data_IF_303320823321
#
_entry.id   IF_303320823321
#
_cell.length_a   1.000
_cell.length_b   1.000
_cell.length_c   1.000
_cell.angle_alpha   90.00
_cell.angle_beta   90.00
_cell.angle_gamma   90.00
#
_symmetry.space_group_name_H-M   'P 1'
#
loop_
_entity.id
_entity.type
_entity.pdbx_description
1 polymer ?
#
# COMPACT_ATOMS: atom_id res chain seq x y z
N UNK A 1 -2.19 18.24 -55.40
CA UNK A 1 -1.59 17.76 -54.99
C UNK A 1 -1.02 18.46 -54.22
N UNK A 2 -0.91 20.12 -54.33
CA UNK A 2 -0.83 20.48 -53.13
C UNK A 2 -1.32 20.64 -51.83
N UNK A 3 -2.62 20.41 -52.18
CA UNK A 3 -3.88 20.66 -51.56
C UNK A 3 -3.74 19.24 -50.18
N UNK A 4 -3.29 18.05 -50.23
CA UNK A 4 -3.33 17.09 -49.70
C UNK A 4 -2.15 17.34 -49.18
N UNK A 5 -1.17 18.17 -49.05
CA UNK A 5 0.39 18.33 -48.25
C UNK A 5 -0.77 19.03 -47.27
N UNK A 6 -0.90 20.14 -47.41
CA UNK A 6 -1.28 20.98 -46.05
C UNK A 6 -2.40 20.22 -45.24
N UNK A 7 -3.43 19.20 -46.06
CA UNK A 7 -3.66 18.16 -44.75
C UNK A 7 -3.16 17.45 -43.81
N UNK A 8 -1.69 17.10 -44.87
CA UNK A 8 -1.03 16.00 -44.15
C UNK A 8 -0.24 16.58 -42.97
N UNK A 9 -0.44 17.98 -42.90
CA UNK A 9 0.65 18.75 -42.17
C UNK A 9 -0.33 19.32 -41.22
N UNK A 10 -1.41 19.67 -41.07
CA UNK A 10 -2.41 19.63 -40.17
C UNK A 10 -2.67 18.76 -38.97
N UNK A 11 -2.45 17.16 -39.43
CA UNK A 11 -2.61 16.40 -38.49
C UNK A 11 -1.21 15.90 -37.95
N UNK A 12 -0.28 16.32 -38.29
CA UNK A 12 0.77 16.27 -37.55
C UNK A 12 1.12 17.14 -36.51
N UNK A 13 0.52 17.77 -36.32
CA UNK A 13 0.61 19.21 -35.02
C UNK A 13 -0.70 18.46 -33.96
N UNK A 14 -1.48 17.81 -34.16
CA UNK A 14 -2.54 17.53 -32.93
C UNK A 14 -1.68 16.34 -32.40
N UNK A 15 -0.87 15.50 -32.28
CA UNK A 15 -0.18 14.57 -31.45
C UNK A 15 0.45 14.73 -30.36
N UNK A 16 1.00 16.71 -30.08
CA UNK A 16 1.48 16.93 -29.36
C UNK A 16 1.28 17.59 -27.77
N UNK A 17 0.10 17.19 -27.91
CA UNK A 17 -0.97 17.78 -26.38
C UNK A 17 -0.91 17.10 -25.33
N UNK A 18 -0.45 15.41 -25.03
CA UNK A 18 -0.50 14.78 -24.11
C UNK A 18 1.07 14.45 -23.75
N UNK A 19 2.16 15.01 -23.70
CA UNK A 19 3.75 14.33 -23.29
C UNK A 19 3.67 15.51 -22.05
N UNK A 20 3.04 16.76 -21.61
CA UNK A 20 3.46 17.44 -20.76
C UNK A 20 2.93 17.33 -19.00
N UNK A 21 1.35 16.08 -18.87
CA UNK A 21 1.52 15.90 -17.47
C UNK A 21 2.63 14.58 -17.52
N UNK A 22 2.69 13.65 -18.48
CA UNK A 22 2.78 12.35 -17.89
C UNK A 22 4.82 12.70 -17.35
N UNK A 23 5.28 14.05 -18.10
CA UNK A 23 7.18 14.32 -17.90
C UNK A 23 6.51 14.84 -16.46
N UNK A 24 5.95 15.84 -16.07
CA UNK A 24 5.93 15.84 -14.19
C UNK A 24 5.68 14.79 -13.76
N UNK A 25 5.57 13.84 -13.85
CA UNK A 25 4.67 12.87 -13.38
C UNK A 25 6.67 12.21 -13.04
N UNK A 26 6.95 12.09 -14.00
CA UNK A 26 8.59 10.52 -13.80
C UNK A 26 9.51 12.30 -13.37
N UNK A 27 9.35 13.43 -13.94
CA UNK A 27 10.32 14.42 -12.87
C UNK A 27 10.40 13.87 -11.16
N UNK A 28 8.59 14.26 -11.26
CA UNK A 28 8.79 13.99 -9.51
C UNK A 28 8.95 12.72 -8.91
N UNK A 29 8.52 11.95 -9.95
CA UNK A 29 9.40 10.27 -9.32
C UNK A 29 10.57 9.97 -9.34
N UNK A 30 11.26 10.59 -10.30
CA UNK A 30 13.25 10.48 -10.25
C UNK A 30 13.88 11.24 -9.77
N UNK A 31 12.76 12.15 -8.92
CA UNK A 31 13.28 12.69 -7.61
C UNK A 31 13.11 12.16 -5.92
N UNK A 32 12.20 11.27 -6.18
CA UNK A 32 12.03 9.55 -5.46
C UNK A 32 13.11 8.26 -5.68
N UNK A 33 13.84 8.51 -6.90
CA UNK A 33 14.39 7.51 -7.48
C UNK A 33 15.86 7.74 -6.57
N UNK A 34 16.11 6.50 -5.60
CA UNK A 34 17.28 6.38 -5.06
C UNK A 34 18.50 6.46 -6.33
N UNK A 35 19.60 6.94 -5.62
CA UNK A 35 20.95 6.45 -6.58
C UNK A 35 21.09 4.67 -6.26
N UNK A 36 22.11 4.37 -7.11
CA UNK A 36 22.22 2.51 -6.40
C UNK A 36 23.45 2.81 -5.55
N UNK A 37 23.36 2.87 -3.94
CA UNK A 37 23.94 2.31 -2.74
C UNK A 37 23.20 2.65 -2.13
N UNK A 38 22.29 1.93 -1.03
CA UNK A 38 22.24 1.95 0.52
C UNK A 38 21.87 3.42 1.21
N UNK A 39 20.99 4.32 0.55
CA UNK A 39 21.03 5.57 1.13
C UNK A 39 19.99 5.43 2.51
N UNK A 40 20.34 5.29 3.53
CA UNK A 40 18.97 5.38 4.33
C UNK A 40 18.30 6.62 4.18
N UNK A 41 17.38 6.10 4.08
CA UNK A 41 15.88 7.55 3.29
C UNK A 41 15.77 8.59 4.70
N UNK A 42 16.54 9.40 4.46
CA UNK A 42 16.08 10.37 6.08
C UNK A 42 15.09 10.66 5.99
N UNK A 43 14.58 11.27 7.23
CA UNK A 43 13.15 11.85 7.72
C UNK A 43 13.14 13.53 7.26
N UNK A 44 14.50 13.66 6.81
CA UNK A 44 14.13 15.17 5.99
C UNK A 44 14.12 15.36 4.48
N UNK A 45 14.14 14.19 3.76
CA UNK A 45 14.00 13.69 2.59
C UNK A 45 12.84 13.66 2.29
N UNK A 46 12.25 12.73 3.43
CA UNK A 46 10.36 12.45 3.18
C UNK A 46 10.38 13.74 3.54
N UNK A 47 10.02 14.33 4.32
CA UNK A 47 9.74 15.92 4.71
C UNK A 47 9.22 16.73 3.82
N UNK A 48 10.35 16.53 2.52
CA UNK A 48 10.63 17.25 1.19
C UNK A 48 9.81 16.74 -0.20
N UNK A 49 9.55 15.80 0.00
CA UNK A 49 8.08 15.10 -0.96
C UNK A 49 7.23 16.26 -0.84
N UNK A 50 6.72 16.37 -1.72
CA UNK A 50 4.91 17.18 -1.61
C UNK A 50 3.88 16.24 -1.36
N UNK A 51 4.77 15.32 -1.56
CA UNK A 51 3.39 14.10 -1.54
C UNK A 51 3.13 13.13 -0.07
N UNK A 52 2.03 12.75 -0.12
CA UNK A 52 1.96 11.39 0.93
C UNK A 52 3.09 10.28 0.43
N UNK A 53 3.35 9.38 1.54
CA UNK A 53 4.59 8.48 1.77
C UNK A 53 4.50 7.55 2.20
N UNK A 54 4.83 5.98 1.84
CA UNK A 54 4.99 5.30 3.28
C UNK A 54 6.73 4.72 2.61
N UNK A 55 6.94 4.26 3.76
CA UNK A 55 8.45 3.14 3.77
C UNK A 55 7.86 1.87 3.17
N UNK A 56 8.62 1.37 2.77
CA UNK A 56 8.10 -0.16 2.50
C UNK A 56 9.38 -1.34 2.05
N UNK A 57 8.87 -2.09 2.57
CA UNK A 57 10.37 -3.32 2.90
C UNK A 57 9.83 -4.59 2.21
N UNK A 58 10.02 -5.27 1.88
CA UNK A 58 9.79 -6.92 1.34
C UNK A 58 11.08 -7.92 1.70
N UNK A 59 10.29 -8.50 2.34
CA UNK A 59 11.48 -9.65 2.85
C UNK A 59 12.35 -8.63 4.00
N UNK A 60 13.88 -8.80 3.82
CA UNK A 60 14.75 -8.73 4.36
C UNK A 60 15.31 -7.67 3.20
N UNK A 61 15.19 -7.40 2.05
CA UNK A 61 15.99 -6.43 1.26
C UNK A 61 16.03 -4.98 1.73
N UNK A 62 16.55 -4.05 1.26
CA UNK A 62 16.88 -2.67 1.43
C UNK A 62 14.96 -1.75 1.97
N UNK A 63 15.29 -0.94 2.46
CA UNK A 63 14.20 -0.30 2.57
C UNK A 63 13.84 0.65 1.45
N UNK A 64 12.82 1.05 1.12
CA UNK A 64 12.16 1.60 -0.18
C UNK A 64 11.35 2.65 0.48
N UNK A 65 10.94 4.12 -0.17
CA UNK A 65 10.07 4.75 -0.64
C UNK A 65 8.97 4.34 -1.55
N UNK A 66 7.87 4.54 -1.55
CA UNK A 66 6.76 5.01 -2.50
C UNK A 66 6.01 5.93 -1.75
N UNK A 67 5.34 6.72 -3.15
CA UNK A 67 4.63 7.60 -3.01
C UNK A 67 3.56 7.59 -3.09
N UNK A 68 2.30 8.66 -2.84
CA UNK A 68 1.07 8.36 -3.32
C UNK A 68 0.56 9.05 -4.80
N UNK A 69 0.20 7.90 -5.06
CA UNK A 69 -0.21 8.08 -6.75
C UNK A 69 -1.74 8.93 -6.89
N UNK A 70 -2.36 7.98 -6.25
CA UNK A 70 -4.08 8.23 -6.76
C UNK A 70 -4.54 7.80 -4.93
N UNK A 71 -5.47 8.86 -4.38
CA UNK A 71 -6.10 8.39 -3.53
C UNK A 71 -7.67 8.29 -4.21
N UNK A 72 -8.67 7.32 -3.87
CA UNK A 72 -9.87 7.12 -4.75
C UNK A 72 -10.80 6.69 -3.28
N UNK A 73 -12.12 7.23 -3.55
CA UNK A 73 -12.93 6.98 -2.68
C UNK A 73 -13.57 5.55 -2.79
N UNK A 74 -13.94 4.46 -1.56
CA UNK A 74 -14.12 2.93 -1.59
C UNK A 74 -15.60 2.88 -2.46
N UNK A 75 -15.92 2.02 -3.19
CA UNK A 75 -17.07 1.76 -3.96
C UNK A 75 -18.15 2.21 -3.14
N UNK A 76 -18.16 1.87 -1.79
CA UNK A 76 -19.01 2.38 -0.87
C UNK A 76 -19.08 3.69 -0.43
N UNK A 77 -17.87 4.41 -0.39
CA UNK A 77 -17.74 5.79 0.00
C UNK A 77 -17.43 5.77 1.42
N UNK A 78 -17.07 4.46 1.79
CA UNK A 78 -16.87 4.40 3.42
C UNK A 78 -15.53 4.88 3.84
N UNK A 79 -14.56 4.50 3.11
CA UNK A 79 -13.03 5.19 3.13
C UNK A 79 -12.47 5.20 2.17
N UNK A 80 -11.45 5.67 2.09
CA UNK A 80 -10.15 5.80 1.09
C UNK A 80 -9.28 4.58 0.45
N UNK A 81 -9.04 4.43 -0.71
CA UNK A 81 -8.51 3.42 -0.88
C UNK A 81 -7.15 4.23 -1.64
N UNK A 82 -5.92 3.98 -0.87
CA UNK A 82 -4.72 4.69 -1.18
C UNK A 82 -3.81 3.75 -2.25
N UNK A 83 -3.16 4.32 -3.12
CA UNK A 83 -2.20 3.77 -4.60
C UNK A 83 -1.13 4.09 -4.44
N UNK A 84 0.01 3.55 -3.76
CA UNK A 84 1.28 3.84 -3.91
C UNK A 84 1.66 3.49 -4.86
N UNK A 85 3.29 4.31 -5.29
CA UNK A 85 3.98 3.62 -7.05
C UNK A 85 5.45 4.17 -6.35
N UNK A 86 6.13 2.88 -6.52
CA UNK A 86 7.57 3.31 -6.28
C UNK A 86 8.33 3.77 -7.55
N UNK A 87 9.90 4.35 -8.03
CA UNK A 87 10.11 4.69 -8.86
C UNK A 87 11.05 3.38 -9.85
N UNK A 88 10.15 2.22 -9.37
CA UNK A 88 10.21 1.26 -10.35
C UNK A 88 8.99 0.71 -11.34
N UNK A 89 7.85 1.56 -11.10
CA UNK A 89 6.77 1.38 -11.51
C UNK A 89 5.71 0.16 -10.27
N UNK A 90 6.43 -0.57 -9.22
CA UNK A 90 5.75 -1.53 -8.38
C UNK A 90 4.86 -0.63 -7.98
N UNK A 91 3.31 -1.43 -7.81
CA UNK A 91 2.33 -0.55 -6.93
C UNK A 91 1.59 -1.29 -5.93
N UNK A 92 1.50 -0.49 -4.87
CA UNK A 92 1.12 -1.49 -3.31
C UNK A 92 -0.42 -0.43 -3.78
N UNK A 93 -1.44 -1.35 -3.01
CA UNK A 93 -2.58 -0.43 -2.64
C UNK A 93 -2.94 -0.71 -1.43
N UNK A 94 -3.54 0.21 -0.51
CA UNK A 94 -4.21 0.20 0.92
C UNK A 94 -5.38 1.08 0.72
N UNK A 95 -5.92 -0.07 2.17
CA UNK A 95 -7.61 0.43 2.82
C UNK A 95 -6.92 0.13 4.28
N UNK A 96 -7.49 1.08 5.08
CA UNK A 96 -7.23 1.19 6.70
C UNK A 96 -6.04 -0.14 6.87
N UNK A 97 -4.74 0.38 6.08
CA UNK A 97 -3.66 0.07 6.44
C UNK A 97 -3.07 -1.14 5.72
N UNK A 98 -4.38 -2.07 5.60
CA UNK A 98 -4.00 -3.18 4.68
C UNK A 98 -3.74 -3.49 3.09
N UNK A 99 -2.78 -4.40 3.08
CA UNK A 99 -2.69 -4.21 1.65
C UNK A 99 -3.82 -5.16 0.94
N UNK A 100 -4.73 -4.42 0.01
CA UNK A 100 -5.52 -4.88 -0.98
C UNK A 100 -4.95 -5.61 -1.92
N UNK A 101 -3.97 -4.82 -2.91
CA UNK A 101 -3.82 -5.14 -4.28
C UNK A 101 -2.32 -4.87 -4.01
N UNK A 102 -1.86 -5.56 -5.66
CA UNK A 102 0.03 -5.57 -5.71
C UNK A 102 -0.37 -5.15 -7.31
N UNK A 103 0.70 -4.42 -7.83
CA UNK A 103 0.91 -4.48 -9.17
C UNK A 103 2.25 -4.76 -9.51
N UNK A 104 3.43 -5.17 -10.40
CA UNK A 104 4.37 -5.50 -10.57
C UNK A 104 5.30 -5.70 -9.67
N UNK A 105 4.98 -6.47 -8.09
CA UNK A 105 6.01 -6.84 -7.38
C UNK A 105 6.83 -8.07 -8.06
N UNK A 106 8.02 -8.14 -7.66
CA UNK A 106 8.74 -9.44 -7.79
C UNK A 106 8.28 -10.21 -6.67
N UNK A 107 7.99 -11.52 -7.38
CA UNK A 107 7.45 -13.00 -6.56
C UNK A 107 6.25 -13.04 -6.62
N UNK A 108 5.32 -12.01 -6.97
CA UNK A 108 4.16 -12.15 -7.31
C UNK A 108 3.48 -11.06 -6.55
N UNK A 109 1.56 -11.21 -7.07
CA UNK A 109 1.05 -10.17 -6.75
C UNK A 109 -0.37 -10.74 -6.00
N UNK A 110 -0.63 -9.86 -5.07
CA UNK A 110 -1.99 -10.22 -4.45
C UNK A 110 -3.24 -9.36 -5.48
N UNK A 111 -3.86 -9.77 -5.98
CA UNK A 111 -4.83 -9.32 -7.20
C UNK A 111 -6.24 -8.71 -6.48
N UNK A 112 -6.72 -9.47 -5.15
CA UNK A 112 -7.87 -9.08 -4.88
C UNK A 112 -8.23 -9.35 -3.57
N UNK A 113 -8.75 -8.82 -2.61
CA UNK A 113 -9.78 -9.20 -1.53
C UNK A 113 -10.56 -8.68 -1.45
N UNK A 114 -11.82 -10.14 -1.44
CA UNK A 114 -13.19 -9.47 -1.74
C UNK A 114 -13.78 -10.26 0.10
N UNK A 115 -14.61 -8.79 0.27
CA UNK A 115 -15.34 -9.30 2.02
C UNK A 115 -16.72 -8.87 1.33
N UNK A 116 -17.63 -9.77 2.52
CA UNK A 116 -19.04 -9.48 2.40
C UNK A 116 -19.43 -8.30 3.83
N UNK A 117 -18.31 -8.35 4.45
CA UNK A 117 -18.26 -7.91 5.73
C UNK A 117 -17.18 -6.35 5.86
N UNK A 118 -17.54 -5.21 6.47
CA UNK A 118 -16.33 -4.40 6.86
C UNK A 118 -14.79 -4.99 7.25
N UNK A 119 -13.58 -4.55 6.80
CA UNK A 119 -12.54 -5.19 7.33
C UNK A 119 -12.59 -4.31 8.85
N UNK A 120 -12.31 -5.25 10.02
CA UNK A 120 -12.00 -4.81 11.58
C UNK A 120 -11.22 -3.57 11.35
N UNK A 121 -10.11 -3.62 10.56
CA UNK A 121 -8.92 -2.13 10.42
C UNK A 121 -9.80 -0.56 10.32
N UNK A 122 -10.86 -0.92 9.05
CA UNK A 122 -11.47 -0.19 8.75
C UNK A 122 -12.25 0.58 9.60
N UNK A 123 -12.79 -0.36 10.69
CA UNK A 123 -13.80 -0.28 11.83
C UNK A 123 -13.22 0.63 13.12
N UNK A 124 -11.93 0.41 13.16
CA UNK A 124 -10.77 0.84 14.33
C UNK A 124 -10.75 -0.13 14.94
N UNK A 125 -9.63 -0.51 15.05
CA UNK A 125 -9.17 -2.03 15.92
C UNK A 125 -8.88 -1.26 17.49
N UNK A 126 -8.60 -0.11 17.92
CA UNK A 126 -8.31 0.55 19.28
C UNK A 126 -9.89 0.59 20.18
N UNK A 127 -10.94 0.29 19.13
CA UNK A 127 -12.38 0.15 19.60
C UNK A 127 -12.48 -0.87 20.12
N UNK A 128 -13.06 -1.19 21.45
CA UNK A 128 -13.29 -2.74 22.11
C UNK A 128 -14.88 -3.17 21.27
N UNK A 129 -15.34 -2.47 20.72
CA UNK A 129 -16.89 -3.11 20.24
C UNK A 129 -16.22 -3.55 18.77
N UNK A 130 -15.16 -3.03 18.05
CA UNK A 130 -14.89 -3.64 17.17
C UNK A 130 -14.80 -4.94 16.74
N UNK A 131 -15.50 -5.67 16.32
CA UNK A 131 -15.46 -7.31 15.74
C UNK A 131 -13.82 -7.54 16.13
N UNK A 132 -13.76 -9.08 16.15
CA UNK A 132 -12.65 -9.63 15.70
C UNK A 132 -12.54 -10.42 15.10
N UNK A 133 -13.51 -11.02 14.23
CA UNK A 133 -13.43 -11.78 13.41
C UNK A 133 -13.80 -11.40 11.88
N UNK A 134 -13.03 -11.74 10.70
CA UNK A 134 -13.39 -11.33 9.59
C UNK A 134 -13.24 -12.33 8.70
N UNK A 135 -14.21 -12.47 7.55
CA UNK A 135 -13.66 -13.43 6.57
C UNK A 135 -13.97 -12.97 5.03
N UNK A 136 -12.70 -13.20 4.61
CA UNK A 136 -12.71 -12.45 2.96
C UNK A 136 -12.12 -13.63 1.95
N UNK A 137 -12.12 -13.44 0.92
CA UNK A 137 -11.60 -14.30 0.04
C UNK A 137 -10.46 -13.98 -0.70
N UNK A 138 -9.29 -14.45 -1.15
CA UNK A 138 -8.20 -13.77 -1.11
C UNK A 138 -8.19 -14.50 -2.83
N UNK A 139 -7.30 -13.81 -3.75
CA UNK A 139 -6.80 -14.06 -5.29
C UNK A 139 -5.67 -13.96 -5.65
N UNK A 140 -4.34 -14.32 -6.07
CA UNK A 140 -3.16 -14.12 -6.32
C UNK A 140 -2.54 -15.03 -7.10
N UNK A 141 -1.06 -14.34 -8.01
CA UNK A 141 -0.42 -14.69 -8.71
C UNK A 141 0.57 -15.02 -8.45
N UNK A 142 1.69 -15.86 -8.65
CA UNK A 142 1.71 -16.78 -9.79
C UNK A 142 0.85 -18.15 -9.74
N UNK A 143 0.07 -18.51 -10.65
CA UNK A 143 -0.69 -19.59 -10.41
C UNK A 143 -2.22 -19.27 -10.41
N UNK A 144 -2.74 -20.27 -10.39
CA UNK A 144 -4.26 -20.04 -10.10
C UNK A 144 -5.26 -20.13 -8.94
N UNK A 145 -5.03 -19.14 -8.48
CA UNK A 145 -5.03 -19.10 -7.22
C UNK A 145 -6.22 -17.92 -6.72
N UNK A 146 -7.51 -18.92 -7.21
CA UNK A 146 -8.84 -17.43 -7.13
C UNK A 146 -10.00 -17.46 -6.23
N UNK A 147 -10.10 -16.70 -5.18
CA UNK A 147 -11.36 -16.75 -4.32
C UNK A 147 -11.17 -17.86 -3.28
N UNK A 148 -9.99 -18.02 -2.46
CA UNK A 148 -9.68 -18.44 -1.25
C UNK A 148 -10.20 -18.08 -0.38
N UNK A 149 -11.19 -18.50 0.41
CA UNK A 149 -11.64 -18.13 1.55
C UNK A 149 -10.53 -18.49 2.74
N UNK A 150 -10.71 -16.85 3.33
CA UNK A 150 -9.54 -16.95 4.63
C UNK A 150 -10.41 -16.47 5.84
N UNK A 151 -10.43 -16.91 6.86
CA UNK A 151 -10.52 -16.67 7.91
C UNK A 151 -9.55 -15.79 8.76
N UNK A 152 -9.86 -14.88 9.42
CA UNK A 152 -8.68 -13.80 10.24
C UNK A 152 -9.41 -13.68 11.54
N UNK A 153 -8.92 -13.83 12.56
CA UNK A 153 -8.90 -13.40 13.94
C UNK A 153 -7.73 -12.46 14.18
N UNK A 154 -7.88 -11.50 14.84
CA UNK A 154 -7.03 -10.29 15.38
C UNK A 154 -7.27 -10.49 17.10
N UNK A 155 -5.95 -10.56 17.70
CA UNK A 155 -5.48 -11.00 18.88
C UNK A 155 -4.79 -9.22 19.25
N UNK A 156 -5.42 -8.60 20.42
CA UNK A 156 -4.25 -7.77 21.03
C UNK A 156 -3.15 -8.00 21.58
N UNK A 157 -2.02 -7.41 21.37
CA UNK A 157 -0.55 -7.35 21.81
C UNK A 157 -0.25 -6.56 22.78
N UNK A 158 -1.01 -5.71 22.96
CA UNK A 158 -1.31 -4.13 23.91
C UNK A 158 -0.45 -3.32 23.55
N UNK A 159 -0.20 -1.97 24.16
CA UNK A 159 0.86 -1.31 23.66
C UNK A 159 2.03 -1.41 23.61
N UNK A 160 2.98 -1.20 22.46
CA UNK A 160 4.07 -1.26 22.10
C UNK A 160 4.99 -0.23 21.62
N UNK A 161 6.52 0.28 22.36
CA UNK A 161 7.19 1.04 21.96
C UNK A 161 7.52 0.30 20.51
N UNK A 162 7.41 1.17 19.29
CA UNK A 162 7.97 1.07 18.12
C UNK A 162 8.71 1.68 17.54
N UNK A 163 9.55 1.65 17.01
CA UNK A 163 10.76 2.35 16.35
C UNK A 163 10.35 2.38 14.63
N UNK A 164 10.27 3.69 14.26
CA UNK A 164 9.50 3.68 12.67
C UNK A 164 11.17 3.83 11.67
N UNK A 165 10.93 3.61 10.29
CA UNK A 165 12.06 3.89 9.56
C UNK A 165 12.83 5.44 9.69
N UNK A 166 12.25 6.25 10.03
CA UNK A 166 12.27 7.84 10.06
C UNK A 166 13.43 7.71 11.49
N UNK A 167 13.57 7.26 12.53
CA UNK A 167 14.16 6.72 13.41
C UNK A 167 13.09 7.17 14.70
N UNK A 168 11.61 7.81 14.48
CA UNK A 168 11.21 8.15 15.79
C UNK A 168 10.60 6.71 16.51
N UNK A 169 10.66 6.92 17.67
CA UNK A 169 10.15 5.67 18.78
C UNK A 169 8.58 6.51 18.92
N UNK A 170 7.39 5.36 19.01
CA UNK A 170 5.91 5.81 18.88
C UNK A 170 5.84 4.66 19.72
N UNK A 171 4.64 4.91 21.05
CA UNK A 171 3.58 4.01 21.60
C UNK A 171 2.57 3.67 21.10
N UNK A 172 2.43 2.53 20.36
CA UNK A 172 1.17 1.96 19.45
C UNK A 172 0.49 0.77 20.11
N UNK A 173 -0.80 0.27 19.60
CA UNK A 173 -1.45 -0.71 19.89
C UNK A 173 -1.07 -1.94 18.98
N UNK A 174 -0.47 -2.80 19.60
CA UNK A 174 -0.36 -4.32 18.56
C UNK A 174 -0.69 -4.72 18.36
N UNK A 175 -1.46 -5.44 16.96
CA UNK A 175 -2.46 -6.33 17.03
C UNK A 175 -1.52 -7.17 15.90
N UNK A 176 -1.76 -8.63 16.49
CA UNK A 176 -1.93 -9.62 15.54
C UNK A 176 -2.84 -10.75 14.88
N UNK A 177 -3.08 -10.27 13.62
CA UNK A 177 -4.06 -10.95 12.71
C UNK A 177 -3.61 -12.42 12.44
N UNK A 178 -4.70 -13.75 12.98
CA UNK A 178 -4.44 -14.83 12.51
C UNK A 178 -4.70 -15.23 10.80
N UNK A 179 -4.58 -16.03 10.30
CA UNK A 179 -5.28 -15.92 9.31
C UNK A 179 -4.96 -17.71 8.41
N UNK A 180 -6.53 -17.86 8.75
CA UNK A 180 -6.23 -19.75 8.31
C UNK A 180 -6.89 -19.95 6.81
N UNK A 181 -6.29 -20.32 5.62
CA UNK A 181 -6.78 -20.74 4.66
C UNK A 181 -7.12 -22.14 4.47
N UNK A 182 -8.57 -22.68 5.13
CA UNK A 182 -8.14 -24.50 5.41
C UNK A 182 -8.35 -25.13 4.15
N UNK A 183 -8.89 -24.88 2.91
CA UNK A 183 -8.46 -25.42 1.73
C UNK A 183 -7.44 -25.59 1.34
N UNK A 184 -6.05 -24.93 2.02
CA UNK A 184 -4.66 -25.13 1.74
C UNK A 184 -4.02 -25.58 2.87
N UNK A 185 -4.66 -25.76 3.78
CA UNK A 185 -4.02 -26.33 5.18
C UNK A 185 -2.66 -25.03 5.41
N UNK A 186 -3.31 -24.29 5.09
CA UNK A 186 -2.40 -22.33 5.34
C UNK A 186 -2.61 -21.55 6.63
N UNK A 187 -1.47 -21.51 7.17
CA UNK A 187 -1.81 -20.29 8.09
C UNK A 187 -0.70 -19.46 8.17
N UNK A 188 -0.45 -18.42 8.19
CA UNK A 188 -0.26 -16.83 8.66
C UNK A 188 -0.29 -16.13 9.61
N UNK A 189 0.49 -15.13 9.88
CA UNK A 189 0.22 -13.86 10.88
C UNK A 189 0.79 -12.41 10.30
N UNK A 190 -0.02 -11.58 10.28
CA UNK A 190 0.08 -10.11 10.11
C UNK A 190 -0.17 -9.37 11.15
N UNK A 191 0.67 -8.73 11.24
CA UNK A 191 0.86 -7.47 12.73
C UNK A 191 0.75 -6.27 11.95
N UNK A 192 -0.09 -5.23 12.91
CA UNK A 192 -0.37 -3.42 12.98
C UNK A 192 -0.29 -3.17 14.18
N UNK A 193 0.66 -2.01 13.75
CA UNK A 193 0.45 -1.22 14.86
C UNK A 193 -0.44 0.31 14.86
N UNK A 194 -1.17 0.29 15.88
CA UNK A 194 -2.10 1.33 15.34
C UNK A 194 -2.20 2.36 16.35
N UNK A 195 -2.39 3.72 15.84
CA UNK A 195 -2.40 4.72 16.88
C UNK A 195 -3.54 4.89 17.90
N UNK A 196 -3.01 4.94 18.93
CA UNK A 196 -4.28 4.78 20.00
C UNK A 196 -5.46 5.80 20.14
N UNK A 197 -4.59 7.06 19.53
CA UNK A 197 -6.42 8.06 19.76
C UNK A 197 -7.01 8.13 18.60
N UNK A 198 -5.89 7.80 17.05
CA UNK A 198 -7.29 8.01 15.76
C UNK A 198 -7.45 6.51 15.38
N UNK A 199 -7.20 5.46 15.78
CA UNK A 199 -7.14 4.60 15.20
C UNK A 199 -6.62 3.76 13.92
N UNK A 200 -5.80 4.85 13.62
CA UNK A 200 -5.10 4.94 12.61
C UNK A 200 -3.62 3.52 12.19
N UNK A 201 -3.38 3.10 11.24
CA UNK A 201 -2.10 1.77 11.10
C UNK A 201 -1.67 2.83 10.62
N UNK A 202 0.00 2.71 11.74
CA UNK A 202 1.11 3.76 11.47
C UNK A 202 2.46 2.30 11.04
N UNK A 203 2.05 1.15 11.45
CA UNK A 203 3.36 0.57 10.49
C UNK A 203 2.31 -0.71 10.89
N UNK A 204 2.98 -1.73 9.74
CA UNK A 204 2.33 -3.07 9.53
C UNK A 204 3.65 -3.93 8.84
N UNK A 205 3.14 -5.53 9.03
CA UNK A 205 3.88 -6.22 8.46
C UNK A 205 2.83 -7.55 8.10
N UNK A 206 2.64 -7.66 6.96
CA UNK A 206 2.24 -8.50 6.22
C UNK A 206 2.29 -9.12 5.10
N UNK A 207 2.31 -10.47 5.19
CA UNK A 207 2.19 -11.82 4.45
C UNK A 207 1.01 -11.70 3.62
N UNK A 208 1.06 -11.55 2.23
CA UNK A 208 -0.14 -11.19 1.37
C UNK A 208 -0.64 -12.45 1.01
N UNK A 209 -0.67 -13.38 0.71
CA UNK A 209 -1.04 -14.92 0.16
C UNK A 209 0.19 -15.96 0.73
N UNK A 210 -0.06 -17.22 1.10
CA UNK A 210 0.36 -18.77 0.65
C UNK A 210 1.48 -17.68 -0.08
N UNK A 211 2.55 -18.65 -0.41
CA UNK A 211 3.96 -18.30 -1.50
C UNK A 211 3.95 -16.90 -1.91
N UNK A 212 3.80 -15.82 -1.35
CA UNK A 212 3.92 -14.35 -1.81
C UNK A 212 5.23 -13.74 -0.68
N UNK A 213 5.66 -13.16 -0.91
CA UNK A 213 6.75 -12.05 0.05
C UNK A 213 6.10 -11.45 0.91
N UNK A 214 6.68 -11.45 2.35
CA UNK A 214 5.95 -10.33 3.40
C UNK A 214 6.58 -9.12 2.72
N UNK A 215 4.97 -8.15 3.40
CA UNK A 215 5.87 -6.33 3.30
C UNK A 215 5.28 -6.25 4.43
N UNK A 216 6.90 -4.96 4.94
CA UNK A 216 6.29 -4.30 6.05
C UNK A 216 6.16 -2.83 5.71
N UNK A 217 5.10 -2.07 6.20
CA UNK A 217 4.63 -0.74 5.65
C UNK A 217 5.12 -0.11 6.92
N UNK A 218 5.11 1.37 6.25
CA UNK A 218 5.12 2.75 8.12
C UNK A 218 5.09 3.16 6.98
N UNK A 219 4.07 4.91 8.26
CA UNK A 219 4.28 6.08 7.16
C UNK A 219 5.07 6.49 7.19
N UNK A 220 5.24 7.60 6.14
CA UNK A 220 6.59 8.27 5.93
C UNK A 220 6.00 9.46 6.04
N UNK A 221 5.20 10.15 4.92
CA UNK A 221 4.24 11.29 5.05
C UNK A 221 2.52 11.20 4.96
N UNK A 222 2.50 11.07 5.74
CA UNK A 222 1.06 11.00 5.87
C UNK A 222 -0.24 11.89 4.93
N UNK A 223 -1.77 10.98 4.35
CA UNK A 223 -2.12 11.73 3.59
C UNK A 223 -3.54 12.28 4.46
N UNK A 224 -3.41 13.77 3.90
CA UNK A 224 -4.68 14.76 4.58
C UNK A 224 -4.97 14.30 6.06
N UNK A 225 -3.80 14.44 7.26
CA UNK A 225 -3.98 14.76 8.07
C UNK A 225 -4.51 12.96 9.26
N UNK A 226 -4.95 12.13 8.17
CA UNK A 226 -5.30 10.76 8.66
C UNK A 226 -4.39 10.19 9.74
N UNK A 227 -3.42 10.17 9.71
CA UNK A 227 -2.39 9.66 10.60
C UNK A 227 -1.70 8.42 10.20
N UNK A 228 -2.73 7.51 9.15
CA UNK A 228 -2.35 6.04 8.64
C UNK A 228 -2.24 5.86 7.17
N UNK A 229 -1.76 4.69 6.79
CA UNK A 229 -1.65 4.28 5.88
C UNK A 229 -2.93 3.20 4.99
#
# INVERSE_FOLDING_TARGET
>A
MRKIYYLFLCQLFLLSGCAKNAQHLSDSLQLAIFGPEQSVISAEKVASIPYASIYVQQNNNPLALMVLAWAEPAKNNTHTTLKWISAGQEMVVTEGGRITKTLNLGGGNLVNIESHSVDPLLLGLHNASTPRYWEFYLSWQPGYHFHYLAQSRFVSEGEQIKQLPNGEFRSLLMFNEQITITALDQQYHNYYWIDPTSGAVVATEQQLAPGLNRYALAVGKSYLNQGGI
#
